data_IF_370253251955
#
_entry.id   IF_370253251955
#
_cell.length_a   1.000
_cell.length_b   1.000
_cell.length_c   1.000
_cell.angle_alpha   90.00
_cell.angle_beta   90.00
_cell.angle_gamma   90.00
#
_symmetry.space_group_name_H-M   'P 1'
#
loop_
_entity.id
_entity.type
_entity.pdbx_description
1 polymer ?
#
# COMPACT_ATOMS: atom_id res chain seq x y z
N UNK A 1 24.63 5.61 10.11
CA UNK A 1 23.79 6.09 8.76
C UNK A 1 22.56 5.89 8.62
N UNK A 2 21.82 6.89 9.19
CA UNK A 2 20.28 7.24 9.06
C UNK A 2 19.61 6.98 8.34
N UNK A 3 19.88 6.19 6.79
CA UNK A 3 19.03 6.14 5.78
C UNK A 3 18.34 4.55 5.69
N UNK A 4 17.29 4.48 5.72
CA UNK A 4 16.05 4.78 5.25
C UNK A 4 14.88 4.22 5.69
N UNK A 5 13.77 4.86 6.64
CA UNK A 5 12.76 4.02 7.06
C UNK A 5 11.18 3.33 6.29
N UNK A 6 11.79 4.13 4.75
CA UNK A 6 10.95 3.24 3.57
C UNK A 6 9.95 4.08 4.05
N UNK A 7 9.36 4.60 4.95
CA UNK A 7 8.40 5.52 5.44
C UNK A 7 7.39 5.87 4.34
N UNK A 8 6.71 5.37 3.05
CA UNK A 8 6.37 5.65 2.13
C UNK A 8 5.04 6.04 2.42
N UNK A 9 3.93 7.29 2.98
CA UNK A 9 2.60 7.34 3.35
C UNK A 9 2.00 6.46 2.56
N UNK A 10 0.68 5.82 2.42
CA UNK A 10 -0.37 5.02 1.39
C UNK A 10 -1.00 6.05 0.79
N UNK A 11 -0.77 7.44 0.83
CA UNK A 11 -1.42 8.64 0.13
C UNK A 11 -0.72 8.81 -1.27
N UNK A 12 0.77 8.37 -1.73
CA UNK A 12 1.68 8.40 -2.63
C UNK A 12 1.12 7.33 -3.57
N UNK A 13 0.49 6.14 -3.69
CA UNK A 13 -0.18 5.20 -4.10
C UNK A 13 -1.26 5.61 -4.99
N UNK A 14 -0.88 5.82 -6.28
CA UNK A 14 -1.39 5.91 -7.38
C UNK A 14 -2.79 4.75 -8.17
N UNK A 15 -2.67 3.85 -7.71
CA UNK A 15 -3.23 2.52 -7.94
C UNK A 15 -4.67 2.94 -7.09
N UNK A 16 -4.94 3.73 -5.97
CA UNK A 16 -6.00 3.65 -5.49
C UNK A 16 -6.40 5.04 -5.23
N UNK A 17 -8.00 5.08 -5.12
CA UNK A 17 -8.90 6.46 -5.58
C UNK A 17 -8.78 6.76 -3.88
N UNK A 18 -9.33 7.80 -3.34
CA UNK A 18 -9.58 8.38 -2.43
C UNK A 18 -10.49 7.68 -1.48
N UNK A 19 -11.50 6.80 -1.80
CA UNK A 19 -11.98 6.27 -1.05
C UNK A 19 -11.24 4.81 -0.44
N UNK A 20 -10.57 4.38 -1.15
CA UNK A 20 -10.18 3.17 -1.07
C UNK A 20 -8.33 3.27 -0.19
N UNK A 21 -8.12 4.71 -0.49
CA UNK A 21 -7.09 5.45 0.40
C UNK A 21 -7.48 5.69 2.11
N UNK A 22 -8.50 6.21 2.01
CA UNK A 22 -10.04 6.10 3.23
C UNK A 22 -9.97 4.97 4.00
N UNK A 23 -10.22 4.17 3.45
CA UNK A 23 -10.27 2.92 4.37
C UNK A 23 -9.39 2.40 4.56
N UNK A 24 -8.21 1.90 3.63
CA UNK A 24 -6.86 2.01 4.49
C UNK A 24 -7.12 2.89 5.88
N UNK A 25 -7.00 4.21 5.74
CA UNK A 25 -6.56 5.31 6.29
C UNK A 25 -7.23 4.73 8.11
N UNK A 26 -8.83 4.38 8.28
CA UNK A 26 -9.75 4.01 8.91
C UNK A 26 -9.48 2.78 9.58
N UNK A 27 -8.84 1.71 8.62
CA UNK A 27 -7.85 0.42 9.35
C UNK A 27 -6.55 0.73 9.89
N UNK A 28 -6.04 2.05 10.01
CA UNK A 28 -4.91 2.38 10.66
C UNK A 28 -3.59 1.82 9.91
N UNK A 29 -3.84 1.70 8.41
CA UNK A 29 -2.69 1.32 7.53
C UNK A 29 -1.91 2.62 7.06
N UNK A 30 -1.41 3.10 7.07
CA UNK A 30 -0.89 4.55 7.11
C UNK A 30 0.15 4.73 6.00
N UNK A 31 1.24 3.22 6.11
CA UNK A 31 2.57 3.20 5.53
C UNK A 31 2.65 1.95 4.28
N UNK A 32 3.06 2.25 3.36
CA UNK A 32 2.79 1.46 1.79
C UNK A 32 3.91 0.01 2.61
N UNK A 33 4.44 -0.05 2.83
CA UNK A 33 5.39 -1.27 4.11
C UNK A 33 4.30 -2.35 4.51
N UNK A 34 2.86 -1.64 5.67
CA UNK A 34 2.04 -2.04 6.25
C UNK A 34 0.94 -3.26 5.37
N UNK A 35 1.10 -2.49 4.09
CA UNK A 35 0.67 -3.22 2.37
C UNK A 35 0.90 -4.67 2.19
N UNK A 36 2.55 -4.76 2.41
CA UNK A 36 2.94 -5.90 2.07
C UNK A 36 3.27 -7.03 3.26
N UNK A 37 2.91 -6.36 4.43
CA UNK A 37 2.73 -6.98 5.30
C UNK A 37 1.60 -8.71 5.26
N UNK A 38 1.58 -10.01 5.41
CA UNK A 38 0.98 -10.81 5.21
C UNK A 38 -0.83 -11.25 6.14
N UNK A 39 -0.54 -10.28 7.38
CA UNK A 39 -1.16 -9.86 8.07
C UNK A 39 -3.07 -8.85 7.72
N UNK A 40 -2.60 -8.34 6.65
CA UNK A 40 -2.93 -7.29 6.34
C UNK A 40 -3.34 -7.12 4.60
N UNK A 41 -3.47 -8.60 4.16
CA UNK A 41 -3.37 -9.08 2.77
C UNK A 41 -4.74 -9.06 3.06
N UNK A 42 -5.82 -9.60 3.93
CA UNK A 42 -7.53 -9.32 3.93
C UNK A 42 -7.78 -7.75 3.79
N UNK A 43 -7.18 -7.08 3.95
CA UNK A 43 -7.45 -5.94 3.83
C UNK A 43 -7.66 -5.18 2.43
N UNK A 44 -6.55 -5.65 2.03
CA UNK A 44 -6.22 -5.55 0.21
C UNK A 44 -7.06 -5.67 -0.10
N UNK A 45 -7.86 -6.90 -0.15
CA UNK A 45 -8.78 -8.05 -1.10
C UNK A 45 -10.10 -6.96 -0.12
N UNK A 46 -10.06 -6.24 0.45
CA UNK A 46 -11.65 -5.86 1.20
C UNK A 46 -11.48 -4.16 0.40
N UNK A 47 -10.48 -3.89 -0.39
CA UNK A 47 -10.53 -2.58 -1.35
C UNK A 47 -11.44 -3.10 -1.84
N UNK A 48 -12.19 -4.19 -2.67
CA UNK A 48 -12.51 -4.29 -3.76
C UNK A 48 -12.09 -4.06 -4.83
N UNK A 49 -10.67 -4.39 -5.04
CA UNK A 49 -9.66 -4.57 -5.84
C UNK A 49 -9.68 -5.82 -6.63
N UNK A 50 -9.55 -6.05 -7.94
CA UNK A 50 -9.89 -7.48 -8.57
C UNK A 50 -8.18 -7.42 -8.96
N UNK A 51 -7.80 -8.78 -8.62
CA UNK A 51 -6.17 -9.05 -8.73
C UNK A 51 -5.53 -9.23 -9.60
N UNK A 52 -5.47 -8.55 -10.86
CA UNK A 52 -5.05 -7.65 -11.56
C UNK A 52 -4.25 -6.38 -11.16
N UNK A 53 -5.24 -5.89 -10.41
CA UNK A 53 -5.09 -4.41 -9.78
C UNK A 53 -4.35 -4.10 -8.13
N UNK A 54 -4.40 -5.43 -8.02
CA UNK A 54 -4.17 -5.89 -6.55
C UNK A 54 -2.38 -5.83 -6.40
N UNK A 55 -2.16 -6.89 -7.80
CA UNK A 55 -0.35 -7.24 -8.56
C UNK A 55 -0.15 -5.66 -8.50
N UNK A 56 -0.73 -4.98 -9.73
CA UNK A 56 0.14 -3.55 -9.70
C UNK A 56 -0.09 -2.45 -8.71
N UNK A 57 -0.99 -2.85 -7.40
CA UNK A 57 -0.80 -1.87 -6.34
C UNK A 57 0.73 -2.47 -5.89
N UNK A 58 0.32 -3.87 -5.57
CA UNK A 58 1.88 -4.32 -4.64
C UNK A 58 3.05 -4.01 -5.48
N UNK A 59 3.37 -4.41 -6.65
CA UNK A 59 4.11 -4.13 -7.53
C UNK A 59 4.51 -2.30 -7.44
N UNK A 60 3.50 -1.28 -7.36
CA UNK A 60 3.89 -0.11 -7.17
C UNK A 60 5.20 0.34 -5.95
N UNK A 61 3.91 -0.25 -4.62
CA UNK A 61 4.68 -0.32 -3.39
C UNK A 61 6.05 -0.96 -3.02
N UNK A 62 6.22 -2.12 -3.98
CA UNK A 62 7.42 -2.45 -3.96
C UNK A 62 8.65 -1.60 -4.85
N UNK A 63 7.96 -1.33 -5.69
CA UNK A 63 9.32 -0.05 -6.44
C UNK A 63 9.41 1.22 -5.87
N UNK A 64 8.54 1.82 -5.09
CA UNK A 64 8.53 2.65 -4.28
C UNK A 64 9.90 2.40 -2.81
N UNK A 65 9.99 1.30 -2.16
CA UNK A 65 10.30 0.57 -1.40
C UNK A 65 11.52 0.33 -1.85
N UNK A 66 12.02 -0.07 -2.80
CA UNK A 66 13.48 -0.39 -3.43
C UNK A 66 14.66 0.60 -3.90
N UNK A 67 13.63 1.96 -4.02
CA UNK A 67 14.37 2.84 -4.99
C UNK A 67 14.66 2.68 -6.08
N UNK A 68 14.00 3.58 -7.20
CA UNK A 68 14.72 3.59 -8.20
C UNK A 68 16.28 3.34 -8.29
#
# INVERSE_FOLDING_TARGET
MIDTHLLYPITVLLGLNADQKNQLLRARLVLCRDLLEPKNEKMIHRLGLGDRKIKLLLNEVQSLLNGV
#
